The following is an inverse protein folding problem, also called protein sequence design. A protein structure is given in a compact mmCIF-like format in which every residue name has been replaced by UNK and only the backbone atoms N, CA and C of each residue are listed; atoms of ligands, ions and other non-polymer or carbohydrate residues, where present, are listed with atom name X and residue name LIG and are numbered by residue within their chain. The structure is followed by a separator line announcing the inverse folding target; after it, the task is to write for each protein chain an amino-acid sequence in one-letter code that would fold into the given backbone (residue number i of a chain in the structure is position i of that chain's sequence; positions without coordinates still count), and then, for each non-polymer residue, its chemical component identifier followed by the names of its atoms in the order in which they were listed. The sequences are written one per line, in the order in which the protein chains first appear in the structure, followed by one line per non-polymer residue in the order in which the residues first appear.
data_IF_605292908476
#
_entry.id   IF_605292908476
#
_cell.length_a   1.000
_cell.length_b   1.000
_cell.length_c   1.000
_cell.angle_alpha   90.00
_cell.angle_beta   90.00
_cell.angle_gamma   90.00
#
_symmetry.space_group_name_H-M   'P 1'
#
loop_
_entity.id
_entity.type
_entity.pdbx_description
1 polymer ?
#
# COMPACT_ATOMS: atom_id res chain seq x y z
N UNK A 1 56.56 -20.95 -3.80
CA UNK A 1 56.53 -20.06 -2.42
C UNK A 1 57.17 -18.42 -2.96
N UNK A 2 55.90 -17.72 -2.75
CA UNK A 2 55.53 -16.47 -2.36
C UNK A 2 54.05 -15.68 -2.25
N UNK A 3 53.53 -15.77 -1.37
CA UNK A 3 52.34 -15.65 -1.13
C UNK A 3 52.59 -13.79 -0.89
N UNK A 4 51.86 -13.71 -1.92
CA UNK A 4 51.10 -11.78 -1.53
C UNK A 4 50.27 -11.76 -0.93
N UNK A 5 49.85 -11.54 0.19
CA UNK A 5 48.99 -11.13 0.99
C UNK A 5 48.00 -10.11 0.29
N UNK A 6 46.50 -10.73 0.70
CA UNK A 6 45.43 -9.26 0.20
C UNK A 6 45.44 -8.60 0.91
N UNK A 7 45.59 -7.04 0.46
CA UNK A 7 45.85 -6.19 1.31
C UNK A 7 44.14 -6.18 2.23
N UNK A 8 44.80 -5.88 3.41
CA UNK A 8 43.79 -5.45 4.87
C UNK A 8 42.60 -4.93 4.43
N UNK A 9 42.41 -3.61 3.48
CA UNK A 9 41.68 -2.90 3.00
C UNK A 9 39.98 -3.71 1.99
N UNK A 10 40.85 -4.98 1.27
CA UNK A 10 39.92 -5.24 0.76
C UNK A 10 38.76 -6.39 1.32
N UNK A 11 39.79 -7.20 2.93
CA UNK A 11 38.82 -7.50 3.41
C UNK A 11 37.55 -6.46 4.43
N UNK A 12 37.92 -5.59 4.42
CA UNK A 12 37.64 -4.24 5.17
C UNK A 12 36.47 -3.96 4.39
N UNK A 13 36.53 -4.12 2.99
CA UNK A 13 35.39 -3.79 2.03
C UNK A 13 34.44 -4.75 1.74
N UNK A 14 35.11 -5.75 1.60
CA UNK A 14 33.81 -6.98 1.78
C UNK A 14 33.52 -7.25 3.16
N UNK A 15 33.65 -6.93 4.59
CA UNK A 15 33.09 -7.18 5.82
C UNK A 15 32.06 -5.41 6.06
N UNK A 16 32.25 -4.66 5.02
CA UNK A 16 31.22 -3.35 5.20
C UNK A 16 30.41 -3.94 4.24
N UNK A 17 30.22 -4.61 3.07
CA UNK A 17 29.38 -5.45 2.33
C UNK A 17 28.46 -6.54 2.77
N UNK A 18 28.82 -6.85 4.08
CA UNK A 18 28.21 -7.52 5.26
C UNK A 18 27.09 -7.42 5.96
N UNK A 19 27.08 -6.06 5.68
CA UNK A 19 26.61 -5.13 7.08
C UNK A 19 26.21 -4.10 6.52
N UNK A 20 25.62 -3.91 5.32
CA UNK A 20 24.77 -2.91 4.63
C UNK A 20 23.40 -4.03 4.35
N UNK A 21 22.45 -3.58 4.79
CA UNK A 21 21.08 -4.48 4.08
C UNK A 21 20.90 -3.96 2.26
N UNK A 22 20.56 -4.90 1.78
CA UNK A 22 20.02 -4.62 -0.09
C UNK A 22 19.13 -3.60 -0.03
N UNK A 23 18.99 -3.02 -1.02
CA UNK A 23 17.40 -1.55 -0.81
C UNK A 23 16.55 -2.36 -0.62
N UNK A 24 15.60 -1.77 0.16
CA UNK A 24 14.25 -2.55 0.25
C UNK A 24 13.67 -2.23 -0.63
N UNK A 25 13.43 -2.94 -1.80
CA UNK A 25 12.35 -2.74 -3.18
C UNK A 25 11.96 -4.43 -3.53
N UNK A 26 10.84 -4.75 -2.94
CA UNK A 26 10.54 -6.50 -3.06
C UNK A 26 9.05 -5.93 -4.24
N UNK A 27 9.90 -5.57 -5.35
CA UNK A 27 8.64 -5.91 -6.43
C UNK A 27 8.30 -6.97 -6.43
N UNK A 28 7.51 -7.40 -6.83
CA UNK A 28 6.61 -9.06 -8.05
C UNK A 28 7.92 -9.21 -9.07
N UNK A 29 8.99 -9.92 -8.82
CA UNK A 29 9.86 -10.48 -10.24
C UNK A 29 9.14 -10.72 -11.24
N UNK A 30 8.18 -11.52 -11.07
CA UNK A 30 6.76 -12.24 -11.89
C UNK A 30 6.01 -11.06 -12.60
N UNK A 31 5.81 -9.80 -11.80
CA UNK A 31 4.99 -8.58 -12.78
C UNK A 31 6.02 -8.32 -13.64
N UNK A 32 7.34 -7.52 -13.07
CA UNK A 32 8.57 -7.25 -14.01
C UNK A 32 8.16 -8.22 -15.53
N UNK A 33 8.95 -9.35 -14.97
CA UNK A 33 8.52 -10.18 -16.12
C UNK A 33 7.88 -10.60 -16.95
N UNK A 34 6.15 -10.38 -16.52
CA UNK A 34 5.38 -10.73 -17.40
C UNK A 34 5.24 -8.93 -17.72
N UNK A 35 5.66 -7.73 -17.89
CA UNK A 35 5.14 -6.81 -18.04
C UNK A 35 6.65 -6.36 -19.47
N UNK A 36 7.78 -7.02 -18.97
CA UNK A 36 8.81 -7.07 -20.46
C UNK A 36 8.70 -8.01 -21.21
N UNK A 37 7.97 -9.37 -21.26
CA UNK A 37 7.34 -10.21 -22.34
C UNK A 37 6.20 -9.79 -22.73
N UNK A 38 4.99 -8.85 -22.24
CA UNK A 38 4.12 -8.73 -23.24
C UNK A 38 4.33 -7.01 -23.74
N UNK A 39 5.60 -6.57 -23.40
CA UNK A 39 6.35 -5.46 -23.84
C UNK A 39 7.28 -5.91 -25.22
N UNK A 40 7.88 -6.87 -25.19
CA UNK A 40 8.79 -7.67 -26.12
C UNK A 40 8.02 -7.98 -26.93
N UNK A 41 6.62 -8.83 -26.90
CA UNK A 41 6.02 -9.38 -27.68
C UNK A 41 5.15 -8.60 -28.82
N UNK A 42 4.80 -7.31 -27.86
CA UNK A 42 3.61 -6.04 -29.05
C UNK A 42 4.96 -5.86 -30.13
N UNK A 43 6.50 -5.34 -29.08
CA UNK A 43 7.03 -4.54 -29.78
C UNK A 43 7.83 -5.36 -31.24
N UNK A 44 7.69 -6.31 -30.89
CA UNK A 44 8.32 -7.65 -32.55
C UNK A 44 6.85 -7.98 -32.96
N UNK A 45 5.83 -7.93 -32.72
CA UNK A 45 4.57 -7.81 -33.81
C UNK A 45 4.61 -6.24 -34.38
N UNK A 46 5.08 -5.23 -33.74
CA UNK A 46 4.84 -4.04 -34.52
C UNK A 46 5.87 -3.73 -35.54
N UNK A 47 7.08 -4.17 -34.79
CA UNK A 47 8.35 -4.31 -36.19
C UNK A 47 7.83 -5.44 -37.40
N UNK A 48 7.22 -6.59 -37.12
CA UNK A 48 6.63 -7.44 -38.25
C UNK A 48 5.21 -6.61 -39.19
N UNK A 49 4.69 -5.68 -38.61
CA UNK A 49 3.42 -5.10 -39.26
C UNK A 49 4.10 -4.24 -39.87
N UNK A 50 5.06 -3.14 -39.33
CA UNK A 50 5.46 -1.86 -40.15
C UNK A 50 6.55 -2.35 -41.23
N UNK A 51 7.51 -3.94 -41.02
CA UNK A 51 8.17 -4.07 -42.46
C UNK A 51 7.14 -4.54 -43.45
N UNK A 52 6.23 -5.06 -42.85
CA UNK A 52 5.14 -5.89 -44.07
C UNK A 52 4.42 -4.78 -44.71
N UNK A 53 4.46 -3.35 -44.22
CA UNK A 53 3.69 -1.95 -44.74
C UNK A 53 4.41 -1.34 -45.79
N UNK A 54 6.16 -1.39 -45.84
CA UNK A 54 7.24 -1.08 -46.36
C UNK A 54 7.82 0.12 -45.53
N UNK A 55 7.64 -0.15 -43.96
CA UNK A 55 8.27 1.45 -43.09
C UNK A 55 9.58 0.12 -42.53
N UNK A 56 10.50 0.14 -43.35
CA UNK A 56 11.55 -0.35 -43.03
C UNK A 56 12.32 0.38 -41.43
N UNK A 57 12.52 1.94 -42.08
CA UNK A 57 12.83 2.80 -40.71
C UNK A 57 11.94 2.35 -39.64
N UNK A 58 10.80 2.52 -39.70
CA UNK A 58 10.20 2.34 -38.16
C UNK A 58 10.08 1.30 -37.69
N UNK A 59 10.05 -0.08 -38.74
CA UNK A 59 10.43 -1.45 -38.32
C UNK A 59 11.63 -1.61 -37.37
N UNK A 60 12.75 -0.83 -37.87
CA UNK A 60 14.10 -1.36 -37.34
C UNK A 60 13.94 -0.73 -35.95
N UNK A 61 13.06 0.72 -35.63
CA UNK A 61 13.02 1.18 -34.06
C UNK A 61 12.60 0.12 -33.39
N UNK A 62 11.13 0.16 -33.63
CA UNK A 62 10.05 -1.41 -32.74
C UNK A 62 11.34 -2.58 -32.81
N UNK A 63 12.10 -2.91 -33.59
CA UNK A 63 13.01 -3.82 -33.10
C UNK A 63 14.07 -3.68 -32.04
N UNK A 64 14.71 -2.45 -32.44
CA UNK A 64 15.70 -1.65 -31.38
C UNK A 64 14.80 -1.64 -29.97
N UNK A 65 13.68 -1.06 -29.87
CA UNK A 65 13.13 -1.50 -28.49
C UNK A 65 12.59 -2.75 -27.99
N UNK A 66 12.42 -4.25 -28.96
CA UNK A 66 11.96 -5.36 -28.75
C UNK A 66 13.53 -5.72 -28.18
N UNK A 67 14.70 -5.07 -28.51
CA UNK A 67 16.03 -6.24 -28.75
C UNK A 67 16.34 -5.57 -26.96
N UNK A 68 15.96 -3.78 -26.68
CA UNK A 68 16.54 -3.57 -25.72
C UNK A 68 15.42 -4.37 -24.35
N UNK A 69 13.96 -5.09 -24.63
CA UNK A 69 13.62 -5.58 -23.71
C UNK A 69 13.93 -7.36 -23.45
N UNK A 70 14.37 -7.49 -24.91
CA UNK A 70 14.89 -8.92 -24.85
C UNK A 70 16.27 -9.30 -24.00
N UNK A 71 16.97 -8.77 -23.97
CA UNK A 71 18.16 -8.41 -23.36
C UNK A 71 17.51 -8.23 -21.71
N UNK A 72 16.28 -7.91 -21.22
CA UNK A 72 16.06 -8.19 -20.38
C UNK A 72 15.31 -9.32 -20.34
N UNK A 73 15.67 -10.69 -20.73
CA UNK A 73 14.99 -11.88 -20.75
C UNK A 73 15.90 -13.21 -20.56
N UNK A 74 16.99 -13.24 -21.09
CA UNK A 74 18.81 -13.87 -21.42
C UNK A 74 19.14 -13.83 -20.22
N UNK A 75 20.84 -14.61 -20.68
CA UNK A 75 21.41 -14.60 -19.47
C UNK A 75 22.65 -13.25 -19.24
N UNK A 76 22.03 -12.40 -20.03
CA UNK A 76 22.72 -10.92 -20.01
C UNK A 76 21.81 -10.02 -19.40
N UNK A 77 20.39 -10.41 -19.02
CA UNK A 77 19.67 -9.88 -17.90
C UNK A 77 20.19 -9.54 -16.77
N UNK A 78 21.83 -9.81 -16.26
CA UNK A 78 21.76 -9.78 -14.91
C UNK A 78 22.89 -8.24 -15.39
N UNK A 79 23.46 -8.21 -16.48
CA UNK A 79 23.91 -7.18 -16.63
C UNK A 79 23.28 -5.90 -16.84
N UNK A 80 22.38 -5.97 -17.54
CA UNK A 80 21.70 -4.91 -17.77
C UNK A 80 20.37 -5.10 -17.21
N UNK A 81 19.53 -5.61 -16.18
CA UNK A 81 19.03 -5.39 -15.34
C UNK A 81 19.87 -5.03 -13.86
N UNK A 82 21.14 -5.01 -13.77
CA UNK A 82 21.86 -4.59 -12.74
C UNK A 82 22.19 -3.16 -13.65
N UNK A 83 22.69 -2.52 -14.69
CA UNK A 83 22.26 -1.43 -15.37
C UNK A 83 21.13 -0.50 -14.96
N UNK A 84 20.25 -1.15 -14.64
CA UNK A 84 19.02 -0.36 -14.49
C UNK A 84 18.51 -0.42 -13.38
N UNK A 85 18.74 -1.78 -12.39
CA UNK A 85 18.99 -1.79 -10.67
C UNK A 85 19.96 -0.56 -10.35
N UNK A 86 20.91 -0.87 -10.86
CA UNK A 86 22.00 0.39 -10.01
C UNK A 86 21.49 2.06 -10.67
N UNK A 87 21.37 2.22 -12.18
CA UNK A 87 20.69 3.61 -11.98
C UNK A 87 19.32 3.85 -11.13
N UNK A 88 18.66 2.24 -11.02
CA UNK A 88 17.67 2.89 -10.02
C UNK A 88 18.08 3.24 -8.91
N UNK A 89 18.88 2.26 -8.32
CA UNK A 89 19.66 2.44 -6.72
C UNK A 89 20.07 3.98 -6.49
N UNK A 90 21.05 4.15 -7.86
CA UNK A 90 22.21 5.48 -7.81
C UNK A 90 21.24 6.46 -7.61
N UNK A 91 20.13 6.95 -8.49
CA UNK A 91 19.70 8.04 -8.32
C UNK A 91 18.14 8.29 -7.82
N UNK A 92 17.82 6.74 -7.41
CA UNK A 92 16.70 6.76 -7.21
C UNK A 92 15.69 6.18 -5.86
N UNK A 93 16.57 5.06 -5.15
CA UNK A 93 16.46 4.09 -4.13
C UNK A 93 16.40 4.54 -2.92
N UNK A 94 17.36 6.00 -3.24
CA UNK A 94 17.92 6.58 -1.60
C UNK A 94 17.47 8.20 -1.67
N UNK A 95 16.75 8.37 -2.70
CA UNK A 95 16.09 9.94 -2.90
C UNK A 95 14.61 9.94 -2.69
N UNK A 96 14.32 10.83 -2.34
CA UNK A 96 12.34 10.90 -2.14
C UNK A 96 12.49 10.95 -3.82
N UNK A 97 11.63 9.82 -4.41
CA UNK A 97 11.04 9.91 -5.47
C UNK A 97 9.88 10.63 -5.19
N UNK A 98 9.40 11.48 -6.51
CA UNK A 98 8.51 12.42 -5.89
C UNK A 98 6.99 11.71 -6.46
N UNK A 99 6.43 11.16 -5.13
CA UNK A 99 5.46 10.16 -5.18
C UNK A 99 4.53 10.42 -5.79
N UNK A 100 4.40 11.64 -5.61
CA UNK A 100 2.99 12.40 -6.29
C UNK A 100 2.80 12.35 -7.83
N UNK A 101 4.20 12.32 -8.31
CA UNK A 101 4.00 12.39 -9.55
C UNK A 101 3.57 10.94 -10.35
N UNK A 102 3.69 10.50 -10.05
CA UNK A 102 3.06 8.65 -10.08
C UNK A 102 1.80 8.44 -9.22
N UNK A 103 1.49 9.23 -8.42
CA UNK A 103 -0.43 8.71 -8.27
C UNK A 103 -0.98 9.82 -8.87
N UNK A 104 -0.22 11.22 -9.48
CA UNK A 104 -0.90 11.67 -10.34
C UNK A 104 -1.37 11.20 -12.11
N UNK A 105 -0.51 10.25 -12.37
CA UNK A 105 -0.61 8.94 -13.29
C UNK A 105 -1.93 8.19 -13.25
N UNK A 106 -2.07 8.22 -11.63
CA UNK A 106 -3.47 6.86 -11.93
C UNK A 106 -4.94 7.31 -12.83
N UNK A 107 -5.29 8.68 -12.65
CA UNK A 107 -6.36 8.86 -13.51
C UNK A 107 -5.86 8.60 -15.04
N UNK A 108 -4.89 9.20 -15.24
CA UNK A 108 -4.24 8.76 -17.03
C UNK A 108 -4.01 7.17 -17.02
N UNK A 109 -3.68 6.55 -16.38
CA UNK A 109 -3.65 4.91 -16.23
C UNK A 109 -5.18 4.55 -16.29
N UNK A 110 -6.27 4.86 -15.60
CA UNK A 110 -7.56 4.51 -15.51
C UNK A 110 -7.84 4.49 -16.73
N UNK A 111 -7.97 6.01 -17.09
CA UNK A 111 -8.84 6.49 -18.79
C UNK A 111 -8.14 5.49 -19.30
N UNK A 112 -7.00 5.02 -19.82
CA UNK A 112 -5.97 3.92 -20.81
C UNK A 112 -7.03 2.66 -20.49
N UNK A 113 -7.07 2.47 -19.44
CA UNK A 113 -7.58 0.90 -18.91
C UNK A 113 -9.06 0.93 -19.52
N UNK A 114 -9.89 2.27 -19.73
CA UNK A 114 -10.92 2.21 -19.81
C UNK A 114 -11.43 1.80 -21.34
N UNK A 115 -10.66 2.83 -22.13
CA UNK A 115 -10.32 3.16 -23.60
C UNK A 115 -9.71 1.23 -24.37
N UNK A 116 -9.10 1.11 -23.97
CA UNK A 116 -8.40 -0.50 -23.96
C UNK A 116 -9.96 -1.61 -23.65
N UNK A 117 -10.33 -1.32 -22.49
CA UNK A 117 -11.69 -2.51 -22.30
C UNK A 117 -12.95 -2.37 -23.10
N UNK A 118 -12.78 -0.84 -23.86
CA UNK A 118 -13.85 -0.92 -24.68
C UNK A 118 -13.31 -1.18 -26.16
N UNK A 119 -12.22 -1.43 -26.28
CA UNK A 119 -11.50 -1.68 -27.51
C UNK A 119 -11.39 -3.41 -27.81
N UNK A 120 -11.15 -3.69 -26.27
CA UNK A 120 -11.17 -5.23 -26.38
C UNK A 120 -12.56 -6.07 -26.47
N UNK A 121 -13.31 -5.23 -26.25
CA UNK A 121 -15.13 -5.57 -26.35
C UNK A 121 -15.35 -5.36 -26.93
N UNK A 122 -14.98 -4.84 -28.20
CA UNK A 122 -15.47 -5.17 -30.09
C UNK A 122 -15.63 -6.28 -30.70
N UNK A 123 -16.43 -6.68 -30.70
CA UNK A 123 -16.24 -8.38 -31.50
C UNK A 123 -15.86 -8.15 -32.87
N UNK A 124 -15.45 -7.80 -34.10
CA UNK A 124 -15.36 -7.38 -35.27
C UNK A 124 -14.42 -6.48 -35.48
N UNK A 125 -13.06 -6.25 -36.16
CA UNK A 125 -11.89 -6.00 -37.10
C UNK A 125 -12.68 -4.28 -37.80
N UNK A 126 -13.88 -4.28 -37.93
CA UNK A 126 -14.30 -3.27 -38.62
C UNK A 126 -14.47 -2.45 -37.47
N UNK A 127 -15.24 -2.96 -36.62
CA UNK A 127 -15.65 -1.88 -35.48
C UNK A 127 -14.56 -1.32 -34.21
N UNK A 128 -13.44 -2.37 -34.30
CA UNK A 128 -12.20 -2.03 -34.02
C UNK A 128 -11.25 -0.83 -34.52
N UNK A 129 -11.54 -0.99 -36.02
CA UNK A 129 -11.01 0.02 -36.72
C UNK A 129 -11.75 1.45 -36.67
N UNK A 130 -12.57 1.69 -36.68
CA UNK A 130 -13.86 2.66 -36.40
C UNK A 130 -13.45 3.32 -35.42
N UNK A 131 -13.90 2.52 -33.93
CA UNK A 131 -13.28 2.94 -32.81
C UNK A 131 -11.95 3.42 -32.67
N UNK A 132 -10.56 3.00 -32.96
CA UNK A 132 -9.61 3.60 -33.28
C UNK A 132 -9.56 5.31 -33.79
N UNK A 133 -9.99 4.77 -35.19
CA UNK A 133 -10.35 6.10 -35.73
C UNK A 133 -10.82 7.48 -35.06
N UNK A 134 -11.84 7.29 -34.25
CA UNK A 134 -12.90 8.24 -33.43
C UNK A 134 -11.82 7.99 -32.06
N UNK A 135 -11.64 7.53 -31.67
CA UNK A 135 -10.57 7.21 -30.78
C UNK A 135 -9.40 8.02 -29.79
N UNK A 136 -8.55 7.27 -31.30
CA UNK A 136 -7.25 8.13 -31.22
C UNK A 136 -6.58 9.55 -30.31
N UNK A 137 -7.04 10.67 -30.93
CA UNK A 137 -6.43 11.57 -30.33
C UNK A 137 -6.70 11.25 -28.68
N UNK A 138 -7.87 11.10 -28.64
CA UNK A 138 -8.28 11.15 -27.00
C UNK A 138 -7.04 9.83 -26.07
N UNK A 139 -7.10 8.85 -26.57
CA UNK A 139 -6.06 8.04 -26.57
C UNK A 139 -4.44 8.67 -26.67
N UNK A 140 -4.09 9.00 -27.35
CA UNK A 140 -2.83 9.85 -27.63
C UNK A 140 -2.66 10.80 -26.58
N UNK A 141 -3.58 11.81 -25.95
CA UNK A 141 -3.57 12.59 -25.44
C UNK A 141 -3.02 12.17 -23.91
N UNK A 142 -3.76 10.98 -23.58
CA UNK A 142 -3.63 10.35 -22.26
C UNK A 142 -2.31 9.74 -21.97
N UNK A 143 -1.99 9.08 -23.15
CA UNK A 143 -0.78 8.48 -23.00
C UNK A 143 0.43 9.22 -23.13
N UNK A 144 0.47 10.06 -24.04
CA UNK A 144 1.61 11.57 -23.43
C UNK A 144 1.23 11.85 -22.14
N UNK A 145 0.39 12.34 -21.53
CA UNK A 145 0.00 12.66 -20.51
C UNK A 145 1.01 12.15 -19.21
N UNK A 146 0.72 10.56 -19.28
CA UNK A 146 1.57 9.60 -18.64
C UNK A 146 3.09 9.26 -19.39
N UNK A 147 3.67 9.57 -19.96
CA UNK A 147 4.89 9.86 -20.59
C UNK A 147 5.51 10.84 -19.99
N UNK A 148 5.21 12.22 -19.82
CA UNK A 148 5.53 12.85 -19.29
C UNK A 148 5.70 13.07 -18.10
N UNK A 149 4.69 12.52 -17.14
CA UNK A 149 4.62 12.09 -15.77
C UNK A 149 5.86 11.29 -15.39
N UNK A 150 6.15 10.54 -16.28
CA UNK A 150 7.28 9.40 -16.19
C UNK A 150 8.40 9.82 -16.24
N UNK A 151 8.50 11.13 -16.99
CA UNK A 151 9.97 11.44 -17.50
C UNK A 151 10.03 12.70 -16.44
N UNK A 152 8.96 13.49 -15.17
CA UNK A 152 9.55 13.89 -14.24
C UNK A 152 9.86 12.96 -13.03
N UNK A 153 9.12 11.51 -12.69
CA UNK A 153 9.48 10.67 -12.24
C UNK A 153 11.22 10.22 -12.25
N UNK A 154 11.68 9.71 -13.68
CA UNK A 154 12.93 9.61 -14.27
C UNK A 154 13.39 10.84 -14.66
N UNK A 155 13.73 11.71 -13.76
CA UNK A 155 13.95 13.09 -14.39
C UNK A 155 16.09 13.05 -14.35
N UNK A 156 16.71 12.26 -13.95
CA UNK A 156 18.05 11.83 -14.32
C UNK A 156 18.44 11.52 -15.06
N UNK A 157 19.43 12.02 -15.80
CA UNK A 157 20.37 10.97 -17.07
C UNK A 157 20.56 9.50 -16.29
N UNK A 158 19.97 8.66 -17.16
CA UNK A 158 20.36 7.23 -16.95
C UNK A 158 19.64 6.40 -17.05
N UNK A 159 19.58 4.87 -17.89
CA UNK A 159 19.05 3.89 -18.49
C UNK A 159 17.47 4.33 -18.31
N UNK A 160 16.86 4.43 -16.94
CA UNK A 160 15.50 4.59 -17.38
C UNK A 160 14.76 5.80 -17.95
N UNK A 161 15.58 7.04 -17.61
CA UNK A 161 15.24 8.08 -18.81
C UNK A 161 14.94 8.11 -19.93
N UNK A 162 15.83 6.94 -20.57
CA UNK A 162 16.68 7.08 -21.99
C UNK A 162 15.41 6.13 -22.68
N UNK A 163 14.96 5.46 -21.98
CA UNK A 163 14.01 3.84 -22.31
C UNK A 163 12.48 5.17 -22.70
N UNK A 164 12.09 6.24 -21.77
CA UNK A 164 11.22 6.82 -21.42
C UNK A 164 10.92 7.97 -22.36
N UNK A 165 12.07 8.41 -22.81
CA UNK A 165 12.17 9.19 -23.63
C UNK A 165 12.22 8.76 -25.50
N UNK A 166 12.54 8.11 -25.63
CA UNK A 166 13.04 6.72 -26.52
C UNK A 166 10.98 6.26 -26.97
N UNK A 167 10.61 5.66 -25.58
CA UNK A 167 8.99 5.50 -26.06
C UNK A 167 8.59 6.50 -26.36
N UNK A 168 8.28 7.59 -25.72
CA UNK A 168 7.85 8.59 -25.90
C UNK A 168 7.82 9.48 -27.28
N UNK A 169 9.12 9.07 -27.54
CA UNK A 169 9.23 10.01 -29.21
C UNK A 169 8.45 9.06 -30.56
N UNK A 170 8.19 7.68 -29.94
CA UNK A 170 7.75 6.72 -31.12
C UNK A 170 6.20 7.31 -30.53
N UNK A 171 5.75 6.94 -29.97
CA UNK A 171 4.40 7.52 -29.31
C UNK A 171 3.57 8.43 -29.88
N UNK A 172 4.56 9.66 -29.46
CA UNK A 172 4.13 10.46 -30.18
C UNK A 172 4.32 11.13 -31.51
N UNK A 173 5.45 10.94 -32.23
CA UNK A 173 5.79 11.22 -33.54
C UNK A 173 6.04 9.67 -34.45
N UNK A 174 6.40 9.06 -33.96
CA UNK A 174 6.63 7.72 -35.10
C UNK A 174 5.48 6.63 -35.17
N UNK A 175 4.00 6.93 -34.41
CA UNK A 175 2.86 6.15 -34.98
C UNK A 175 2.38 4.77 -33.99
N UNK A 176 3.69 4.95 -33.18
CA UNK A 176 3.82 3.70 -32.23
C UNK A 176 2.37 3.53 -32.13
N UNK A 177 1.88 4.26 -30.90
CA UNK A 177 0.49 3.99 -30.26
C UNK A 177 -0.80 3.66 -31.06
N UNK A 178 -0.65 3.69 -32.53
CA UNK A 178 -1.63 3.42 -33.57
C UNK A 178 -1.02 1.80 -33.93
N UNK A 179 -0.11 1.34 -33.83
CA UNK A 179 0.12 -0.08 -34.47
C UNK A 179 -0.11 -0.46 -33.22
N UNK A 180 0.38 -0.44 -32.18
CA UNK A 180 0.15 -0.87 -30.76
C UNK A 180 -1.34 -1.52 -30.78
N UNK A 181 -2.38 -0.30 -30.85
CA UNK A 181 -4.16 -0.64 -30.60
C UNK A 181 -4.38 -1.03 -32.11
N UNK A 182 -3.90 -1.64 -33.29
CA UNK A 182 -4.05 -2.33 -33.73
C UNK A 182 -4.12 -4.08 -33.92
N UNK A 183 -2.70 -4.34 -33.28
CA UNK A 183 -2.41 -5.33 -32.78
C UNK A 183 -2.31 -6.21 -31.69
N UNK A 184 -2.42 -5.50 -30.53
CA UNK A 184 -2.01 -5.79 -29.23
C UNK A 184 -3.08 -4.72 -28.38
N UNK A 185 -4.66 -4.50 -27.88
CA UNK A 185 -5.62 -4.03 -27.11
C UNK A 185 -5.29 -4.42 -25.70
N UNK A 186 -5.33 -5.57 -25.90
CA UNK A 186 -5.15 -6.47 -24.47
C UNK A 186 -3.70 -6.49 -24.04
N UNK A 187 -2.78 -6.70 -24.79
CA UNK A 187 -1.35 -6.16 -24.17
C UNK A 187 -1.45 -5.22 -23.73
N UNK A 188 -1.57 -4.71 -24.05
CA UNK A 188 -1.84 -2.69 -24.11
C UNK A 188 -2.60 -2.70 -22.52
N UNK A 189 -3.45 -3.48 -22.16
CA UNK A 189 -3.94 -3.88 -21.15
C UNK A 189 -3.70 -4.27 -19.90
N UNK A 190 -2.74 -5.04 -20.31
CA UNK A 190 -2.37 -6.00 -19.30
C UNK A 190 -0.95 -5.26 -18.81
N UNK A 191 -0.27 -4.31 -20.18
CA UNK A 191 0.64 -3.54 -18.89
C UNK A 191 0.94 -2.64 -18.38
N UNK A 192 -0.66 -1.91 -18.64
CA UNK A 192 -1.32 -0.51 -18.00
C UNK A 192 -1.88 -1.45 -16.59
N UNK A 193 -2.61 -2.28 -16.34
CA UNK A 193 -2.52 -2.99 -15.29
C UNK A 193 -1.45 -3.18 -14.52
N UNK A 194 -0.49 -3.82 -14.75
CA UNK A 194 0.86 -3.75 -13.98
C UNK A 194 1.29 -2.88 -13.50
N UNK A 195 1.53 -1.95 -14.08
CA UNK A 195 1.98 -0.71 -14.08
C UNK A 195 1.06 0.51 -12.61
N UNK A 196 -0.46 -0.06 -13.22
CA UNK A 196 -1.23 0.42 -11.93
C UNK A 196 -1.09 0.09 -10.81
N UNK A 197 -1.14 -1.59 -10.67
CA UNK A 197 -0.89 -1.80 -9.74
C UNK A 197 0.69 -1.99 -8.91
N UNK A 198 1.59 -1.64 -9.46
CA UNK A 198 2.71 -1.50 -8.98
C UNK A 198 2.75 0.17 -8.62
N UNK A 199 2.22 1.29 -9.00
CA UNK A 199 2.18 2.37 -8.62
C UNK A 199 0.70 2.49 -7.17
N UNK A 200 0.14 1.99 -7.23
CA UNK A 200 -1.19 1.13 -5.72
C UNK A 200 -0.32 0.66 -4.91
N UNK A 201 0.39 -0.06 -5.02
CA UNK A 201 1.40 -1.30 -3.96
C UNK A 201 2.38 -0.22 -2.95
N UNK A 202 2.70 1.04 -3.82
CA UNK A 202 3.45 2.14 -3.16
C UNK A 202 2.88 2.67 -1.68
N UNK A 203 1.81 2.28 -2.16
CA UNK A 203 0.76 3.61 -1.00
C UNK A 203 -0.49 2.97 -0.48
N UNK A 204 -0.19 1.63 0.11
CA UNK A 204 -0.56 1.09 0.68
C UNK A 204 -0.50 1.48 2.57
N UNK A 205 0.76 2.32 2.55
CA UNK A 205 0.51 3.57 3.32
C UNK A 205 0.59 4.80 3.27
N UNK A 206 -0.52 5.76 3.59
CA UNK A 206 -0.69 7.20 3.36
C UNK A 206 -1.53 7.54 2.09
N UNK A 207 -2.40 7.35 2.63
CA UNK A 207 -3.44 8.62 2.13
C UNK A 207 -4.87 8.23 2.12
N UNK A 208 -5.94 8.51 3.40
CA UNK A 208 -7.46 7.72 3.63
C UNK A 208 -8.06 9.06 2.62
N UNK A 209 -9.69 8.49 2.10
CA UNK A 209 -10.35 9.52 1.75
C UNK A 209 -11.27 9.79 2.69
N UNK A 210 -11.37 11.77 2.83
CA UNK A 210 -12.26 12.58 3.86
C UNK A 210 -13.19 10.95 4.56
N UNK A 211 -14.20 10.59 4.00
CA UNK A 211 -15.43 9.78 3.74
C UNK A 211 -14.62 8.73 4.49
N UNK A 212 -13.60 7.92 4.53
CA UNK A 212 -12.57 6.98 5.59
C UNK A 212 -12.32 7.25 6.91
N UNK A 213 -12.70 8.68 6.80
CA UNK A 213 -12.17 9.02 7.99
C UNK A 213 -13.70 9.84 8.71
N UNK A 214 -14.73 9.44 8.69
CA UNK A 214 -15.91 10.22 9.28
C UNK A 214 -15.80 11.54 9.35
N UNK A 215 -15.93 12.34 8.01
CA UNK A 215 -16.06 13.51 7.63
C UNK A 215 -17.23 13.38 6.89
N UNK A 216 -18.41 14.49 7.41
CA UNK A 216 -19.93 14.23 6.88
C UNK A 216 -19.81 15.26 5.24
N UNK A 217 -18.51 15.98 5.13
CA UNK A 217 -18.32 16.81 4.07
C UNK A 217 -16.63 17.28 3.98
N UNK A 218 -16.85 17.91 2.52
CA UNK A 218 -15.24 18.08 1.93
C UNK A 218 -14.60 19.16 2.61
N UNK A 219 -13.22 19.04 2.94
CA UNK A 219 -12.51 19.91 3.87
C UNK A 219 -12.66 21.51 3.06
N UNK A 220 -13.60 22.39 3.31
CA UNK A 220 -13.34 23.76 2.41
C UNK A 220 -11.68 25.01 2.55
N UNK A 221 -11.06 25.23 1.77
CA UNK A 221 -10.25 26.21 1.63
C UNK A 221 -10.06 27.20 2.39
N UNK A 222 -8.86 27.12 2.79
CA UNK A 222 -9.03 28.40 3.92
C UNK A 222 -9.31 29.68 3.41
N UNK A 223 -9.47 29.74 1.95
CA UNK A 223 -9.78 31.46 1.49
C UNK A 223 -11.06 31.63 1.98
N UNK A 224 -12.22 30.07 1.72
CA UNK A 224 -13.61 30.77 2.08
C UNK A 224 -14.19 30.28 3.30
N UNK A 225 -13.26 29.60 4.43
CA UNK A 225 -13.70 28.75 5.57
C UNK A 225 -14.06 30.08 6.49
N UNK A 226 -15.14 30.08 7.30
CA UNK A 226 -15.23 31.19 8.41
C UNK A 226 -15.86 30.58 9.78
N UNK A 227 -16.18 31.29 10.75
CA UNK A 227 -16.59 31.27 11.75
C UNK A 227 -16.76 29.16 12.05
N UNK A 228 -17.68 28.68 12.55
CA UNK A 228 -17.43 27.44 13.16
C UNK A 228 -17.34 26.37 11.59
N UNK A 229 -17.58 26.70 10.75
CA UNK A 229 -16.62 25.86 9.82
C UNK A 229 -15.05 25.49 9.61
N UNK A 230 -14.33 26.48 10.37
CA UNK A 230 -13.01 26.33 11.01
C UNK A 230 -12.88 24.91 11.27
N UNK A 231 -13.62 24.80 12.38
CA UNK A 231 -13.65 23.98 13.40
C UNK A 231 -14.16 22.45 12.73
N UNK A 232 -14.19 22.37 11.31
CA UNK A 232 -14.55 21.08 10.31
C UNK A 232 -12.90 20.84 9.85
N UNK A 233 -11.83 20.93 9.62
CA UNK A 233 -10.66 21.19 9.25
C UNK A 233 -10.69 22.06 7.88
N UNK A 234 -9.85 22.39 7.82
CA UNK A 234 -9.32 23.39 6.46
C UNK A 234 -8.01 22.33 5.55
N UNK A 235 -8.07 23.33 4.40
CA UNK A 235 -7.47 22.88 3.18
C UNK A 235 -6.21 24.41 2.96
N UNK A 236 -5.09 24.20 3.48
CA UNK A 236 -4.28 25.40 3.07
C UNK A 236 -3.54 25.60 2.22
N UNK A 237 -3.82 23.87 1.58
CA UNK A 237 -2.86 24.05 0.36
C UNK A 237 -3.08 24.97 -1.14
N UNK A 238 -2.33 25.43 -2.05
CA UNK A 238 -2.27 26.53 -2.67
C UNK A 238 -1.14 25.94 -3.85
N UNK A 239 -1.87 25.73 -5.05
CA UNK A 239 -1.49 25.20 -6.36
C UNK A 239 -0.08 25.98 -6.79
N UNK A 240 1.13 25.48 -7.14
CA UNK A 240 1.98 25.90 -7.47
C UNK A 240 3.06 26.39 -6.34
N UNK A 241 2.54 26.39 -5.06
CA UNK A 241 3.08 26.52 -3.46
C UNK A 241 4.37 25.81 -3.72
N UNK A 242 5.22 26.03 -2.82
CA UNK A 242 6.76 24.88 -3.00
C UNK A 242 7.02 25.83 -1.22
N UNK A 243 8.04 25.17 -0.81
CA UNK A 243 9.20 25.73 0.63
C UNK A 243 9.67 26.77 -0.10
N UNK A 244 10.18 26.87 -0.93
CA UNK A 244 11.23 28.36 -0.75
C UNK A 244 9.98 29.29 -1.73
N UNK A 245 10.05 30.53 -1.28
CA UNK A 245 9.29 32.17 -1.60
C UNK A 245 8.95 31.77 -3.30
N UNK A 246 10.62 31.74 -3.68
CA UNK A 246 9.91 32.20 -5.32
C UNK A 246 9.05 31.00 -5.88
N UNK A 247 9.27 29.81 -5.20
CA UNK A 247 9.13 28.36 -5.88
C UNK A 247 7.07 28.40 -6.47
N UNK A 248 6.88 29.10 -7.92
CA UNK A 248 5.58 28.93 -8.49
C UNK A 248 5.03 29.87 -8.99
N UNK A 249 5.98 31.03 -8.61
CA UNK A 249 6.00 32.39 -8.86
C UNK A 249 5.93 33.17 -10.11
N UNK A 250 5.97 32.32 -11.36
CA UNK A 250 6.18 32.32 -12.36
C UNK A 250 5.32 32.21 -13.36
N UNK A 251 4.16 31.46 -12.39
CA UNK A 251 2.36 30.76 -12.69
C UNK A 251 1.38 31.29 -12.17
N UNK A 252 1.95 32.65 -11.58
CA UNK A 252 1.20 34.06 -11.25
C UNK A 252 1.14 33.92 -9.17
N UNK A 253 0.02 34.60 -9.10
CA UNK A 253 -0.51 34.44 -7.61
C UNK A 253 -0.75 33.01 -7.11
N UNK A 254 0.21 32.91 -5.67
CA UNK A 254 -0.16 31.62 -4.81
C UNK A 254 0.63 32.28 -3.72
N UNK A 255 0.12 31.38 -2.48
CA UNK A 255 0.32 31.39 -0.96
C UNK A 255 1.38 30.48 -1.10
N UNK A 256 2.70 31.03 -0.68
CA UNK A 256 3.84 29.94 0.03
C UNK A 256 3.95 29.03 1.10
N UNK A 257 4.84 28.04 1.24
CA UNK A 257 4.78 27.79 2.29
C UNK A 257 4.52 28.45 3.51
N UNK A 258 5.20 29.08 3.50
CA UNK A 258 5.16 29.85 4.89
C UNK A 258 3.94 30.93 4.76
N UNK A 259 3.14 31.59 3.90
CA UNK A 259 1.71 31.85 4.13
C UNK A 259 0.81 30.82 4.44
N UNK A 260 1.11 29.88 3.93
CA UNK A 260 0.41 28.71 4.67
C UNK A 260 0.62 28.39 6.03
N UNK A 261 1.54 28.52 6.44
CA UNK A 261 1.66 28.31 8.17
C UNK A 261 1.23 29.21 8.86
N UNK A 262 1.45 30.81 8.10
CA UNK A 262 0.38 32.30 8.52
C UNK A 262 -0.13 31.60 8.54
N UNK A 263 -1.40 31.31 7.84
CA UNK A 263 -2.78 30.88 7.58
C UNK A 263 -3.52 29.57 8.28
N UNK A 264 -2.62 29.06 9.05
CA UNK A 264 -2.59 28.21 9.82
C UNK A 264 -2.46 28.72 11.47
N UNK A 265 -1.44 29.53 11.35
CA UNK A 265 -1.62 30.29 13.09
C UNK A 265 -2.81 31.27 12.71
N UNK A 266 -3.10 32.24 11.91
CA UNK A 266 -4.34 32.56 12.18
C UNK A 266 -5.79 31.37 11.93
N UNK A 267 -5.73 30.61 11.84
CA UNK A 267 -7.03 29.43 12.75
C UNK A 267 -6.35 29.56 13.82
N UNK A 268 -5.44 29.14 14.32
CA UNK A 268 -5.33 28.55 15.68
C UNK A 268 -5.99 29.83 16.66
N UNK A 269 -5.51 31.06 16.09
CA UNK A 269 -6.04 32.18 16.93
C UNK A 269 -7.56 32.34 16.65
N UNK A 270 -8.45 31.83 15.74
CA UNK A 270 -9.75 31.83 15.78
C UNK A 270 -10.40 30.63 16.37
N UNK A 271 -9.75 29.73 16.29
CA UNK A 271 -10.46 28.44 17.51
C UNK A 271 -10.20 28.79 18.97
N UNK A 272 -9.47 29.49 19.30
CA UNK A 272 -9.39 30.10 20.57
C UNK A 272 -10.17 31.14 20.86
N UNK A 273 -10.44 31.81 19.49
CA UNK A 273 -11.64 32.82 19.84
C UNK A 273 -12.95 32.12 19.78
N UNK A 274 -13.41 30.99 19.01
CA UNK A 274 -14.35 30.22 19.29
C UNK A 274 -14.78 29.58 20.33
N UNK A 275 -13.60 28.91 20.53
CA UNK A 275 -14.29 28.33 21.64
C UNK A 275 -13.51 28.80 23.25
N UNK A 276 -13.23 29.70 23.37
CA UNK A 276 -13.21 31.02 24.54
C UNK A 276 -12.02 30.60 25.02
N UNK A 277 -11.23 29.91 25.12
CA UNK A 277 -10.07 30.18 26.03
C UNK A 277 -8.76 28.99 24.99
N UNK A 278 -7.69 29.26 25.23
CA UNK A 278 -6.69 28.49 24.96
C UNK A 278 -6.36 26.85 25.29
N UNK A 279 -7.13 26.37 26.38
CA UNK A 279 -6.92 25.08 26.98
C UNK A 279 -8.44 24.32 25.71
N UNK A 280 -9.14 24.74 26.27
CA UNK A 280 -10.52 24.33 25.23
C UNK A 280 -9.87 24.35 23.69
N UNK A 281 -8.91 25.46 23.18
CA UNK A 281 -8.66 25.31 21.77
C UNK A 281 -7.81 24.23 21.54
N UNK A 282 -7.01 23.67 22.19
CA UNK A 282 -5.32 22.84 22.64
C UNK A 282 -6.15 21.62 22.34
N UNK A 283 -6.99 21.38 23.38
CA UNK A 283 -8.01 19.77 23.65
C UNK A 283 -8.65 19.85 22.48
N UNK A 284 -8.75 20.93 21.42
CA UNK A 284 -10.19 20.54 20.52
C UNK A 284 -8.53 20.67 18.82
N UNK A 285 -7.67 21.06 19.13
CA UNK A 285 -6.52 20.43 17.73
C UNK A 285 -6.24 19.50 18.57
N UNK A 286 -5.71 19.15 18.98
CA UNK A 286 -4.93 17.93 19.61
C UNK A 286 -5.93 16.73 19.24
N UNK A 287 -6.87 16.97 19.20
CA UNK A 287 -8.19 15.45 19.13
C UNK A 287 -7.52 14.59 18.42
N UNK A 288 -6.95 13.85 19.79
CA UNK A 288 -6.79 12.38 20.28
C UNK A 288 -7.76 11.75 20.95
N UNK A 289 -8.35 10.87 20.33
CA UNK A 289 -9.71 10.46 21.23
C UNK A 289 -8.41 9.19 22.06
N UNK A 290 -9.77 9.57 23.36
CA UNK A 290 -8.70 8.45 24.43
C UNK A 290 -9.05 7.56 23.90
N UNK A 291 -8.52 6.62 24.44
CA UNK A 291 -8.63 4.86 24.28
C UNK A 291 -10.01 4.47 24.30
N UNK A 292 -10.66 5.23 25.77
CA UNK A 292 -11.84 5.00 25.24
C UNK A 292 -13.32 5.86 24.30
N UNK A 293 -12.54 7.04 24.50
CA UNK A 293 -13.72 7.14 22.98
C UNK A 293 -13.50 6.58 21.54
N UNK A 294 -12.35 6.22 21.62
CA UNK A 294 -11.94 5.62 20.17
C UNK A 294 -12.58 4.18 20.42
N UNK A 295 -12.42 3.39 21.44
CA UNK A 295 -13.62 2.36 21.45
C UNK A 295 -15.09 1.79 21.22
N UNK A 296 -15.26 3.74 22.18
CA UNK A 296 -16.50 3.51 21.78
C UNK A 296 -17.19 4.25 20.41
N UNK A 297 -16.68 4.74 19.15
CA UNK A 297 -16.61 5.39 18.35
C UNK A 297 -16.51 3.95 17.81
N UNK A 298 -15.34 3.01 17.46
CA UNK A 298 -15.02 2.08 17.16
C UNK A 298 -16.71 0.63 17.34
N UNK A 299 -17.00 0.75 18.64
CA UNK A 299 -18.05 -0.63 18.76
C UNK A 299 -19.30 0.18 18.01
N UNK A 300 -19.54 1.31 18.34
CA UNK A 300 -20.70 2.20 17.39
C UNK A 300 -20.87 1.97 16.58
N UNK A 301 -19.54 2.17 15.30
CA UNK A 301 -19.89 1.44 14.23
C UNK A 301 -19.60 0.06 13.49
N UNK A 302 -19.24 -1.03 14.09
CA UNK A 302 -19.49 -2.16 14.01
C UNK A 302 -20.89 -2.51 14.95
N UNK A 303 -21.23 -2.21 15.70
CA UNK A 303 -22.59 -2.21 16.00
C UNK A 303 -23.55 -2.13 14.67
N UNK A 304 -23.57 -0.87 13.88
CA UNK A 304 -24.27 -0.72 13.02
C UNK A 304 -24.17 -1.49 11.88
N UNK A 305 -23.12 -1.96 11.42
CA UNK A 305 -22.74 -3.43 10.23
C UNK A 305 -23.12 -4.55 10.97
N UNK A 306 -23.05 -4.61 11.71
CA UNK A 306 -23.79 -6.05 12.98
C UNK A 306 -25.38 -5.93 12.35
N UNK A 307 -25.69 -4.80 12.81
CA UNK A 307 -27.03 -4.79 12.58
C UNK A 307 -27.99 -5.03 11.18
N UNK A 308 -27.07 -3.97 10.17
CA UNK A 308 -26.73 -4.26 8.70
C UNK A 308 -26.96 -5.55 8.19
N UNK A 309 -26.10 -6.76 8.81
CA UNK A 309 -26.29 -7.54 8.45
C UNK A 309 -27.41 -8.92 8.65
N UNK A 310 -27.84 -8.40 9.93
CA UNK A 310 -29.04 -9.21 10.80
C UNK A 310 -30.40 -8.90 10.00
N UNK A 311 -30.58 -7.45 9.91
CA UNK A 311 -31.18 -7.20 8.60
C UNK A 311 -31.21 -8.03 7.27
N UNK A 312 -30.36 -8.21 6.83
CA UNK A 312 -29.69 -9.10 5.68
C UNK A 312 -29.70 -10.34 6.20
N UNK A 313 -30.34 -10.79 7.19
CA UNK A 313 -30.66 -12.42 7.49
C UNK A 313 -29.64 -13.02 8.31
N UNK A 314 -28.30 -12.98 8.34
CA UNK A 314 -28.17 -13.17 9.68
C UNK A 314 -28.55 -13.72 11.06
N UNK A 315 -27.86 -14.65 11.58
CA UNK A 315 -28.62 -15.16 12.67
C UNK A 315 -27.34 -15.57 13.71
N UNK A 316 -26.51 -15.90 12.94
CA UNK A 316 -25.58 -16.67 14.17
C UNK A 316 -23.97 -15.67 13.88
N UNK A 317 -23.50 -15.03 14.96
CA UNK A 317 -22.47 -14.09 15.07
C UNK A 317 -21.22 -14.72 15.96
N UNK A 318 -20.37 -14.15 15.46
CA UNK A 318 -18.88 -14.71 16.64
C UNK A 318 -18.12 -13.26 16.67
N UNK A 319 -18.02 -13.10 17.26
CA UNK A 319 -17.50 -11.50 17.60
C UNK A 319 -15.79 -11.76 18.04
N UNK A 320 -15.00 -12.18 17.60
CA UNK A 320 -13.64 -11.96 18.16
C UNK A 320 -13.49 -10.68 18.44
N UNK A 321 -12.39 -10.60 19.82
CA UNK A 321 -11.81 -9.61 20.71
C UNK A 321 -10.16 -9.60 19.94
N UNK A 322 -9.86 -8.11 20.13
CA UNK A 322 -8.83 -8.04 19.85
C UNK A 322 -7.62 -8.97 20.26
N UNK A 323 -6.68 -9.77 19.95
CA UNK A 323 -5.17 -10.47 20.47
C UNK A 323 -4.53 -9.29 21.12
N UNK A 324 -3.23 -9.60 21.57
CA UNK A 324 -2.62 -8.61 22.34
C UNK A 324 -1.31 -8.20 21.30
N UNK A 325 -2.07 -7.14 20.69
CA UNK A 325 -1.56 -6.36 19.91
C UNK A 325 -0.16 -5.48 20.22
N UNK A 326 -0.03 -5.40 21.50
CA UNK A 326 1.04 -5.00 22.63
C UNK A 326 2.31 -5.74 22.72
N UNK A 327 1.96 -7.14 21.88
CA UNK A 327 2.71 -8.34 21.89
C UNK A 327 3.24 -8.60 20.83
N UNK A 328 2.69 -8.04 19.37
CA UNK A 328 3.22 -8.24 18.47
C UNK A 328 4.53 -7.83 18.25
N UNK A 329 5.41 -8.80 17.45
CA UNK A 329 6.62 -7.98 16.69
C UNK A 329 7.19 -7.06 16.38
N UNK A 330 6.22 -5.86 16.08
CA UNK A 330 6.10 -4.87 15.51
C UNK A 330 6.59 -4.20 16.45
N UNK A 331 5.44 -4.06 17.47
CA UNK A 331 5.34 -3.25 18.93
C UNK A 331 6.68 -3.44 19.64
N UNK A 332 6.55 -4.46 19.78
CA UNK A 332 8.14 -5.29 20.45
C UNK A 332 9.17 -4.61 19.99
N UNK A 333 9.20 -4.22 18.72
CA UNK A 333 10.50 -4.00 18.31
C UNK A 333 10.19 -2.30 18.33
N UNK A 334 9.63 -1.50 18.19
CA UNK A 334 9.60 -0.26 18.17
C UNK A 334 9.48 0.25 19.90
N UNK A 335 8.55 -0.42 20.55
CA UNK A 335 8.38 0.27 22.02
C UNK A 335 8.76 -0.75 23.18
N UNK A 336 9.08 -1.46 22.90
CA UNK A 336 9.46 -2.69 24.44
C UNK A 336 11.14 -2.34 24.20
N UNK A 337 11.62 -1.88 25.10
CA UNK A 337 13.36 -1.67 25.66
C UNK A 337 13.79 -3.35 25.25
N UNK A 338 13.06 -4.18 26.17
CA UNK A 338 13.57 -5.61 25.72
C UNK A 338 13.57 -6.30 24.93
N UNK A 339 12.46 -6.23 23.56
CA UNK A 339 11.97 -6.68 22.83
C UNK A 339 11.31 -8.23 23.17
N UNK A 340 10.80 -8.30 24.35
CA UNK A 340 10.06 -9.38 25.03
C UNK A 340 8.99 -8.49 26.03
N UNK A 341 9.16 -7.84 26.80
CA UNK A 341 7.90 -7.35 27.24
C UNK A 341 6.86 -6.69 26.76
N UNK A 342 5.20 -7.04 26.76
CA UNK A 342 4.76 -6.33 25.90
C UNK A 342 4.19 -5.36 26.38
N UNK A 343 3.69 -3.97 25.12
CA UNK A 343 3.81 -3.00 25.36
C UNK A 343 1.89 -2.17 25.88
N UNK A 344 2.32 -2.03 27.01
CA UNK A 344 0.77 -2.55 28.01
C UNK A 344 0.13 -1.41 27.36
N UNK A 345 0.72 -0.12 27.28
CA UNK A 345 -0.69 0.97 26.92
C UNK A 345 -1.24 0.40 25.57
N UNK A 346 -0.63 -0.41 25.15
CA UNK A 346 -1.94 -1.06 23.58
C UNK A 346 -2.41 -1.46 23.70
N UNK A 347 -2.53 -2.84 24.72
CA UNK A 347 -2.77 -4.04 25.57
C UNK A 347 -3.78 -3.41 26.53
N UNK A 348 -3.83 -2.46 27.22
CA UNK A 348 -5.03 -1.64 28.18
C UNK A 348 -6.04 -1.06 26.89
N UNK A 349 -6.01 -0.60 25.55
CA UNK A 349 -6.59 -0.22 24.62
C UNK A 349 -7.47 -1.10 24.11
N UNK A 350 -6.67 -2.47 23.59
CA UNK A 350 -7.05 -3.38 23.15
C UNK A 350 -8.40 -4.09 24.41
N UNK A 351 -8.22 -4.11 25.45
CA UNK A 351 -9.04 -4.80 27.00
C UNK A 351 -10.17 -3.63 26.48
N UNK A 352 -10.18 -2.19 26.64
CA UNK A 352 -11.37 -1.56 26.80
C UNK A 352 -12.29 -2.27 25.43
N UNK A 353 -11.56 -1.94 24.15
CA UNK A 353 -12.55 -2.49 23.16
C UNK A 353 -13.35 -3.95 23.38
N UNK A 354 -12.04 -4.78 23.64
CA UNK A 354 -12.94 -5.97 23.97
C UNK A 354 -14.05 -6.51 24.97
N UNK A 355 -13.89 -5.39 26.21
CA UNK A 355 -14.72 -5.31 27.34
C UNK A 355 -16.18 -4.70 26.91
N UNK A 356 -16.01 -4.04 25.89
CA UNK A 356 -16.91 -3.36 25.10
C UNK A 356 -18.11 -4.39 24.15
N UNK A 357 -16.99 -4.60 23.48
CA UNK A 357 -17.43 -5.85 22.48
C UNK A 357 -18.39 -7.06 23.13
N UNK A 358 -17.66 -7.51 24.53
CA UNK A 358 -19.04 -8.48 25.11
C UNK A 358 -19.76 -7.72 25.57
N UNK A 359 -20.37 -6.10 26.14
CA UNK A 359 -20.75 -5.15 26.36
C UNK A 359 -22.23 -5.59 25.17
N UNK A 360 -21.69 -5.04 23.86
CA UNK A 360 -22.01 -5.51 22.82
C UNK A 360 -23.09 -6.40 22.29
N UNK A 361 -22.31 -7.87 23.03
CA UNK A 361 -22.95 -9.18 22.75
C UNK A 361 -24.19 -9.38 23.32
N UNK A 362 -24.16 -8.97 24.69
CA UNK A 362 -25.35 -8.98 25.83
C UNK A 362 -26.17 -7.86 25.47
N UNK A 363 -26.13 -6.92 24.64
CA UNK A 363 -27.12 -5.81 24.10
C UNK A 363 -28.04 -6.39 23.13
N UNK A 364 -27.12 -7.17 22.08
CA UNK A 364 -27.51 -7.59 21.07
C UNK A 364 -28.39 -9.04 21.15
N UNK A 365 -27.90 -10.09 22.33
CA UNK A 365 -29.08 -11.02 22.46
C UNK A 365 -30.32 -10.56 23.15
N UNK A 366 -30.01 -9.63 23.81
CA UNK A 366 -31.29 -8.97 25.40
C UNK A 366 -32.23 -8.47 23.65
N UNK A 367 -31.80 -7.98 22.75
CA UNK A 367 -33.13 -6.93 21.71
C UNK A 367 -33.21 -8.08 20.57
N UNK A 368 -32.61 -9.11 19.97
CA UNK A 368 -32.75 -9.75 19.20
C UNK A 368 -32.53 -11.26 19.40
N UNK A 369 -33.80 -11.36 19.63
CA UNK A 369 -34.84 -13.03 20.11
C UNK A 369 -34.44 -14.12 18.86
N UNK A 370 -34.55 -13.35 17.47
CA UNK A 370 -34.35 -14.43 16.98
C UNK A 370 -32.80 -14.99 16.54
N UNK A 371 -32.13 -14.16 16.94
CA UNK A 371 -30.03 -13.91 16.75
C UNK A 371 -29.60 -14.55 18.10
N UNK A 372 -28.09 -15.41 17.52
CA UNK A 372 -26.99 -15.56 18.83
C UNK A 372 -25.82 -14.51 17.83
N UNK A 373 -25.49 -14.17 19.31
CA UNK A 373 -24.12 -13.28 18.90
C UNK A 373 -23.48 -14.15 20.31
N UNK A 374 -22.27 -14.36 20.17
CA UNK A 374 -20.85 -14.68 20.86
C UNK A 374 -19.65 -14.08 20.76
N UNK A 375 -18.93 -13.78 21.74
CA UNK A 375 -18.16 -13.32 22.19
C UNK A 375 -16.59 -14.41 22.06
N UNK A 376 -15.70 -14.25 21.52
CA UNK A 376 -14.20 -14.86 21.67
C UNK A 376 -13.42 -14.17 22.23
N UNK A 377 -12.91 -14.87 23.48
CA UNK A 377 -11.33 -14.23 23.98
C UNK A 377 -10.37 -14.17 23.28
N UNK A 378 -10.30 -14.06 22.26
CA UNK A 378 -8.43 -14.19 21.17
C UNK A 378 -7.81 -13.10 22.06
N UNK A 379 -7.93 -12.41 23.23
CA UNK A 379 -7.01 -11.49 24.42
C UNK A 379 -6.12 -12.50 24.92
N UNK A 380 -7.16 -13.30 25.50
CA UNK A 380 -7.09 -14.50 27.12
C UNK A 380 -6.20 -15.49 26.08
N UNK A 381 -6.68 -16.26 25.19
CA UNK A 381 -6.28 -17.15 24.62
C UNK A 381 -4.80 -16.72 24.04
N UNK A 382 -4.82 -15.50 23.50
CA UNK A 382 -2.75 -15.14 23.20
C UNK A 382 -2.23 -15.66 24.63
N UNK A 383 -3.08 -14.97 25.24
CA UNK A 383 -2.08 -14.70 26.69
C UNK A 383 -1.83 -16.00 27.31
N UNK A 384 -2.76 -17.15 27.10
CA UNK A 384 -1.91 -18.33 27.82
C UNK A 384 -0.92 -18.96 27.02
N UNK A 385 -0.98 -18.51 25.27
CA UNK A 385 0.11 -19.24 24.44
C UNK A 385 1.62 -18.30 25.16
N UNK A 386 1.24 -17.43 25.34
CA UNK A 386 2.66 -16.30 25.33
C UNK A 386 3.57 -17.29 26.85
N UNK A 387 2.25 -16.77 27.86
CA UNK A 387 2.45 -17.63 29.37
C UNK A 387 3.24 -18.92 29.13
N UNK A 388 2.62 -19.51 28.52
CA UNK A 388 3.31 -21.05 28.54
C UNK A 388 3.33 -21.48 27.28
N UNK A 389 4.46 -21.09 25.76
CA UNK A 389 4.53 -21.86 24.96
C UNK A 389 4.64 -22.99 24.60
N UNK A 390 5.57 -23.81 25.20
CA UNK A 390 5.92 -25.37 24.91
C UNK A 390 5.03 -26.14 25.30
N UNK A 391 3.61 -25.45 25.98
CA UNK A 391 2.69 -26.11 26.14
C UNK A 391 1.25 -26.23 24.52
N UNK A 392 2.01 -25.23 23.99
CA UNK A 392 1.40 -25.29 22.85
C UNK A 392 2.13 -25.51 21.77
N UNK A 393 3.48 -26.16 21.54
CA UNK A 393 4.35 -26.35 20.66
C UNK A 393 5.12 -25.18 20.29
N UNK A 394 5.16 -24.06 20.97
CA UNK A 394 5.69 -22.80 20.43
C UNK A 394 7.38 -22.76 21.29
N UNK A 395 8.35 -22.23 20.35
CA UNK A 395 9.32 -21.87 21.14
C UNK A 395 9.89 -20.17 21.40
N UNK A 396 9.46 -19.46 20.01
CA UNK A 396 9.50 -18.28 20.08
C UNK A 396 7.85 -17.43 19.45
N UNK A 397 8.16 -16.67 20.65
CA UNK A 397 6.52 -15.75 20.81
C UNK A 397 6.72 -14.75 20.56
N UNK A 398 7.73 -13.71 20.66
CA UNK A 398 8.41 -12.33 20.15
C UNK A 398 8.59 -11.65 18.79
N UNK A 399 9.06 -12.82 18.14
CA UNK A 399 9.67 -12.82 17.20
C UNK A 399 8.32 -13.17 15.74
N UNK A 400 8.90 -12.78 14.56
CA UNK A 400 8.43 -12.87 13.84
C UNK A 400 9.32 -14.19 12.69
N UNK A 401 8.22 -15.04 12.20
CA UNK A 401 9.36 -16.17 11.64
C UNK A 401 9.72 -15.55 10.30
N UNK A 402 9.33 -14.53 9.40
CA UNK A 402 9.22 -13.77 8.46
C UNK A 402 9.58 -12.21 8.65
N UNK A 403 10.27 -11.79 8.67
CA UNK A 403 10.63 -10.41 8.83
C UNK A 403 12.02 -9.38 8.75
N UNK A 404 12.23 -8.58 9.29
CA UNK A 404 13.60 -7.63 9.03
C UNK A 404 13.71 -7.07 9.90
N UNK A 405 15.11 -6.73 10.96
CA UNK A 405 15.32 -6.46 12.15
C UNK A 405 15.13 -6.90 13.72
N UNK A 406 15.32 -5.68 14.28
CA UNK A 406 14.70 -6.01 15.64
C UNK A 406 13.11 -6.60 15.28
N UNK A 407 13.17 -8.23 16.43
CA UNK A 407 12.34 -9.12 16.92
C UNK A 407 11.70 -9.68 15.13
N UNK A 408 12.77 -9.50 14.01
CA UNK A 408 11.90 -9.98 12.45
C UNK A 408 10.54 -9.01 12.46
N UNK A 409 10.13 -7.66 13.36
CA UNK A 409 8.98 -6.96 13.15
C UNK A 409 9.56 -5.64 13.08
N UNK A 410 10.20 -4.82 12.94
CA UNK A 410 11.02 -3.33 12.28
C UNK A 410 9.86 -3.32 11.03
N UNK A 411 10.36 -3.99 9.70
CA UNK A 411 9.82 -4.49 8.99
C UNK A 411 8.84 -5.80 8.46
N UNK A 412 7.68 -6.00 8.45
CA UNK A 412 6.93 -7.30 8.38
C UNK A 412 7.84 -7.92 7.01
N UNK A 413 7.20 -9.54 6.52
CA UNK A 413 7.72 -10.03 5.75
C UNK A 413 7.56 -9.69 4.49
N UNK A 414 9.29 -9.59 3.58
CA UNK A 414 8.88 -9.15 2.10
C UNK A 414 8.72 -10.44 1.36
N UNK A 415 8.54 -9.82 0.21
CA UNK A 415 7.74 -10.86 -1.03
C UNK A 415 9.70 -11.83 -1.42
N UNK A 416 9.33 -12.70 -1.51
CA UNK A 416 10.76 -13.91 -1.56
C UNK A 416 11.71 -14.09 0.03
N UNK A 417 11.50 -12.92 0.78
CA UNK A 417 12.12 -13.71 2.04
C UNK A 417 12.15 -14.88 2.56
N UNK A 418 13.55 -15.30 2.48
CA UNK A 418 13.42 -16.40 2.89
C UNK A 418 13.26 -16.74 4.86
N UNK A 419 11.58 -17.82 5.03
CA UNK A 419 11.50 -17.63 6.52
C UNK A 419 11.59 -18.36 7.29
N UNK A 420 11.77 -18.60 8.31
CA UNK A 420 12.19 -19.30 9.26
C UNK A 420 12.01 -20.65 8.94
N UNK A 421 12.90 -22.09 9.45
CA UNK A 421 12.89 -23.46 8.95
C UNK A 421 11.92 -24.39 9.52
N UNK A 422 11.38 -24.04 10.82
CA UNK A 422 10.18 -24.44 11.64
C UNK A 422 8.75 -23.61 11.80
N UNK A 423 8.20 -23.25 11.69
CA UNK A 423 6.60 -22.66 11.45
C UNK A 423 6.06 -22.72 13.12
N UNK A 424 6.09 -24.37 12.58
CA UNK A 424 4.89 -24.71 13.81
C UNK A 424 5.61 -24.25 15.15
N UNK A 425 6.62 -23.89 15.26
CA UNK A 425 7.48 -23.70 16.66
C UNK A 425 7.34 -21.85 16.93
N UNK A 426 7.05 -21.20 16.29
CA UNK A 426 7.19 -19.87 15.70
C UNK A 426 5.02 -19.03 16.21
N UNK A 427 4.84 -18.21 17.16
CA UNK A 427 3.40 -18.16 16.77
C UNK A 427 3.52 -16.60 15.83
N UNK A 428 4.86 -16.00 15.64
CA UNK A 428 4.46 -15.00 14.76
C UNK A 428 5.03 -14.77 13.50
N UNK A 429 3.92 -15.34 11.83
CA UNK A 429 4.46 -15.45 10.74
C UNK A 429 5.29 -13.74 10.76
N UNK A 430 4.85 -12.98 10.80
CA UNK A 430 5.71 -11.38 10.23
C UNK A 430 5.30 -10.70 11.44
N UNK A 431 5.89 -9.42 11.68
CA UNK A 431 5.45 -8.51 12.20
C UNK A 431 4.06 -8.02 13.22
N UNK A 432 3.12 -8.49 12.37
CA UNK A 432 1.93 -8.82 13.30
C UNK A 432 0.87 -9.96 13.04
N UNK A 433 1.38 -10.68 12.37
CA UNK A 433 0.29 -11.55 11.79
C UNK A 433 0.36 -13.40 12.83
N UNK A 434 -0.09 -14.18 13.13
CA UNK A 434 0.44 -15.44 13.72
C UNK A 434 0.26 -16.22 12.61
N UNK A 435 1.40 -17.71 13.23
CA UNK A 435 1.56 -18.72 11.75
C UNK A 435 0.16 -19.15 11.82
N UNK A 436 0.36 -20.34 11.20
CA UNK A 436 -0.70 -21.25 10.75
C UNK A 436 -1.11 -21.97 11.98
N UNK A 437 0.43 -22.56 12.77
CA UNK A 437 0.02 -23.17 14.07
C UNK A 437 -0.68 -22.08 15.28
N UNK A 438 -0.27 -21.02 14.81
CA UNK A 438 -0.71 -19.81 16.09
C UNK A 438 -2.23 -19.80 15.78
N UNK A 439 -3.06 -19.90 14.38
CA UNK A 439 -3.81 -19.83 14.30
C UNK A 439 -5.14 -21.09 14.56
N UNK A 440 -4.11 -22.10 14.62
CA UNK A 440 -5.14 -23.55 14.49
C UNK A 440 -5.49 -23.50 16.58
N UNK A 441 -4.56 -22.76 17.48
CA UNK A 441 -4.39 -22.62 18.62
C UNK A 441 -5.66 -22.17 18.95
N UNK A 442 -5.84 -21.03 18.46
CA UNK A 442 -6.96 -20.26 18.26
C UNK A 442 -8.19 -20.75 17.92
N UNK A 443 -8.29 -20.85 16.66
CA UNK A 443 -9.30 -21.81 16.13
C UNK A 443 -10.12 -23.01 16.83
N UNK A 444 -9.17 -23.46 17.36
CA UNK A 444 -9.56 -24.70 18.14
C UNK A 444 -10.50 -24.03 19.19
N UNK A 445 -9.50 -23.34 20.09
CA UNK A 445 -10.33 -22.50 21.67
C UNK A 445 -11.68 -22.22 21.31
N UNK A 446 -11.89 -21.37 20.11
CA UNK A 446 -12.90 -20.56 19.62
C UNK A 446 -13.99 -21.68 19.33
N UNK A 447 -13.85 -22.84 18.85
CA UNK A 447 -14.67 -23.45 18.14
C UNK A 447 -15.31 -24.48 19.61
N UNK A 448 -14.04 -24.81 20.17
CA UNK A 448 -14.79 -25.84 21.31
C UNK A 448 -13.97 -25.35 22.29
N UNK A 449 -13.89 -24.42 23.47
CA UNK A 449 -13.99 -23.81 24.63
C UNK A 449 -12.89 -24.88 25.73
N UNK A 450 -11.81 -24.58 25.72
CA UNK A 450 -10.91 -25.11 26.77
C UNK A 450 -10.85 -24.91 28.19
N UNK A 451 -10.93 -23.62 28.06
CA UNK A 451 -11.70 -22.80 29.79
C UNK A 451 -13.15 -21.99 29.23
N UNK A 452 -13.56 -21.84 30.79
CA UNK A 452 -14.74 -20.85 30.63
C UNK A 452 -14.72 -19.60 30.02
N UNK A 453 -13.54 -18.99 30.15
CA UNK A 453 -12.95 -17.94 29.61
C UNK A 453 -13.10 -17.83 27.83
N UNK A 454 -12.42 -18.59 27.33
CA UNK A 454 -12.22 -18.52 25.93
C UNK A 454 -13.39 -17.95 25.28
N UNK A 455 -14.68 -18.49 25.35
CA UNK A 455 -15.82 -17.81 24.67
C UNK A 455 -17.20 -17.10 25.35
N UNK A 456 -17.78 -16.49 25.34
CA UNK A 456 -18.98 -16.03 25.74
C UNK A 456 -20.41 -15.38 25.30
N UNK A 457 -21.36 -16.16 25.60
CA UNK A 457 -21.88 -17.20 26.58
C UNK A 457 -21.78 -18.80 26.54
N UNK A 458 -21.57 -18.82 24.74
CA UNK A 458 -21.32 -19.99 24.78
C UNK A 458 -20.23 -20.18 23.29
N UNK A 459 -19.49 -21.32 22.90
CA UNK A 459 -18.80 -21.25 21.74
C UNK A 459 -19.13 -21.86 20.46
N UNK A 460 -18.18 -21.84 19.84
CA UNK A 460 -18.84 -21.66 18.15
C UNK A 460 -19.33 -23.24 18.22
N UNK A 461 -19.12 -24.18 18.48
CA UNK A 461 -19.50 -25.77 18.45
C UNK A 461 -21.30 -25.55 18.98
N UNK A 462 -20.92 -24.71 20.23
CA UNK A 462 -23.05 -25.35 20.42
C UNK A 462 -23.44 -23.76 19.82
N UNK A 463 -23.05 -22.86 19.24
CA UNK A 463 -23.66 -21.98 18.48
C UNK A 463 -24.46 -22.33 17.06
N UNK A 464 -23.18 -23.39 16.56
CA UNK A 464 -23.21 -24.02 15.11
C UNK A 464 -24.91 -25.09 15.63
N UNK A 465 -25.22 -25.60 16.49
CA UNK A 465 -26.04 -26.70 16.75
C UNK A 465 -27.32 -25.90 16.70
N UNK A 466 -27.60 -24.76 17.71
CA UNK A 466 -28.98 -24.45 17.62
C UNK A 466 -29.62 -23.92 15.99
#
# INVERSE_FOLDING_TARGET
MATTAASLPVVLFFLLLLTSPPPSLSFSFSQFKTLFSLAHSLMSRVANLRASRGDFAGSQRARHIAHQLEQGLGLNFWGSMWSLAWDYAKNYAWRDISYSDLYDAVPDMNALLRAFAELTGLESDMARASWVTRNYQSVLRVANSLLKRLLKVFRKSGAWRDVVETVQVEVVNGGLLKDCLELGSGDLKGMVQILKDLALNFYSSTSQRPELLGFDDYIPPYATARGRDILRGINYASAAAGIREETGRQLGGRISFSGQVENYQNTVSQVVDLLGDEDSAAAYLSNQFTPQQYSENLLQQYSDQLRLLYNYGARKFVLFGLGQIGCSPNELAQNSPDGRTCVQKINSANQIFNAGLRSLVDQFNNNQADAKFIYIDSFGIFQDVIDNPPAFGFRVVNTGCCGVGRNNGQITCLPFQTPCSNRDEYLFWDAFHPTEAGNAVIGRRAYSAQRPTDAYPIDIRRLAQL
#
